data_IF_200991154171
#
_entry.id   IF_200991154171
#
_cell.length_a   1.000
_cell.length_b   1.000
_cell.length_c   1.000
_cell.angle_alpha   90.00
_cell.angle_beta   90.00
_cell.angle_gamma   90.00
#
_symmetry.space_group_name_H-M   'P 1'
#
loop_
_entity.id
_entity.type
_entity.pdbx_description
1 polymer ?
#
# COMPACT_ATOMS: atom_id res chain seq x y z
N UNK A 1 -0.74 15.46 -19.58
CA UNK A 1 -0.13 14.49 -18.59
C UNK A 1 -0.59 15.39 -17.33
N UNK A 2 -1.00 14.37 -16.58
CA UNK A 2 -1.78 14.74 -15.17
C UNK A 2 -0.48 14.49 -14.19
N UNK A 3 0.25 15.21 -13.44
CA UNK A 3 0.15 14.87 -12.10
C UNK A 3 -0.81 14.68 -10.95
N UNK A 4 -0.44 13.35 -10.15
CA UNK A 4 -1.22 12.74 -9.68
C UNK A 4 -0.97 12.26 -8.42
N UNK A 5 -1.57 12.16 -7.17
CA UNK A 5 -1.09 11.52 -6.32
C UNK A 5 -1.88 10.42 -5.61
N UNK A 6 -1.12 9.65 -5.13
CA UNK A 6 -1.36 7.92 -4.50
C UNK A 6 -1.07 7.60 -3.20
N UNK A 7 -2.10 7.00 -2.55
CA UNK A 7 -1.72 6.55 -1.20
C UNK A 7 -1.23 5.02 -1.27
N UNK A 8 0.00 5.08 -0.74
CA UNK A 8 0.99 3.70 -0.68
C UNK A 8 0.84 3.37 0.89
N UNK A 9 0.57 2.10 1.40
CA UNK A 9 1.00 1.21 2.43
C UNK A 9 2.04 -0.04 2.38
N UNK A 10 3.39 0.17 2.95
CA UNK A 10 3.83 -1.13 3.07
C UNK A 10 3.94 -1.65 4.07
N UNK A 11 3.23 -3.33 3.74
CA UNK A 11 2.22 -3.64 4.85
C UNK A 11 3.35 -4.84 5.88
N UNK A 12 2.43 -5.01 7.38
CA UNK A 12 3.52 -5.63 8.47
C UNK A 12 4.32 -6.88 7.66
N UNK A 13 3.85 -7.33 6.64
CA UNK A 13 4.79 -8.28 6.77
C UNK A 13 5.83 -8.24 5.59
N UNK A 14 5.72 -6.90 5.08
CA UNK A 14 6.45 -6.46 4.05
C UNK A 14 8.04 -5.77 4.99
N UNK A 15 7.27 -4.60 6.11
CA UNK A 15 8.05 -3.89 7.51
C UNK A 15 9.00 -5.15 7.68
N UNK A 16 8.49 -6.07 8.36
CA UNK A 16 9.31 -7.20 9.36
C UNK A 16 10.31 -7.99 8.49
N UNK A 17 10.10 -7.84 6.66
CA UNK A 17 11.38 -8.25 6.04
C UNK A 17 12.61 -7.75 5.97
N UNK A 18 11.96 -6.24 6.69
CA UNK A 18 13.17 -5.39 6.41
C UNK A 18 13.75 -4.60 4.83
N UNK A 19 12.59 -4.63 3.99
CA UNK A 19 12.62 -4.40 2.44
C UNK A 19 12.02 -3.25 2.24
N UNK A 20 11.21 -1.90 3.77
CA UNK A 20 11.53 -0.92 3.32
C UNK A 20 11.57 0.15 1.90
N UNK A 21 13.00 0.12 2.14
CA UNK A 21 13.95 0.56 1.29
C UNK A 21 13.73 0.28 -0.10
N UNK A 22 14.06 -1.51 -0.57
CA UNK A 22 13.98 -2.22 -1.89
C UNK A 22 12.87 -1.59 -2.72
N UNK A 23 11.85 -1.17 -1.85
CA UNK A 23 10.50 -1.25 -1.79
C UNK A 23 10.52 0.42 -2.60
N UNK A 24 10.73 1.29 -1.54
CA UNK A 24 11.16 2.87 -2.08
C UNK A 24 11.85 2.69 -2.95
N UNK A 25 12.94 2.38 -3.54
CA UNK A 25 13.66 2.73 -4.86
C UNK A 25 13.06 2.24 -6.31
N UNK A 26 11.99 1.45 -5.72
CA UNK A 26 11.07 0.71 -6.91
C UNK A 26 10.38 2.22 -7.06
N UNK A 27 9.88 2.77 -6.30
CA UNK A 27 8.89 4.20 -6.44
C UNK A 27 9.56 5.26 -7.22
N UNK A 28 11.02 5.34 -6.58
CA UNK A 28 11.58 6.49 -7.25
C UNK A 28 11.90 5.83 -8.77
N UNK A 29 12.70 5.19 -8.85
CA UNK A 29 12.89 4.44 -10.00
C UNK A 29 12.01 4.77 -11.08
N UNK A 30 10.73 4.23 -10.82
CA UNK A 30 9.95 4.57 -11.68
C UNK A 30 9.46 6.34 -11.81
N UNK A 31 10.02 6.91 -11.42
CA UNK A 31 9.69 8.52 -11.36
C UNK A 31 8.69 8.88 -10.42
N UNK A 32 7.96 8.02 -9.01
CA UNK A 32 7.32 8.78 -7.93
C UNK A 32 8.26 9.03 -7.24
N UNK A 33 7.42 10.26 -6.59
CA UNK A 33 8.22 11.17 -5.18
C UNK A 33 7.58 10.92 -4.43
N UNK A 34 8.37 10.27 -3.33
CA UNK A 34 7.68 10.69 -2.07
C UNK A 34 7.38 11.61 -1.19
N UNK A 35 6.52 12.16 -0.88
CA UNK A 35 5.98 13.44 -0.89
C UNK A 35 5.38 13.91 0.47
N UNK A 36 5.22 12.63 1.49
CA UNK A 36 4.91 12.16 3.10
C UNK A 36 4.85 11.35 3.13
N UNK A 37 5.51 10.71 4.38
CA UNK A 37 6.00 9.47 4.98
C UNK A 37 5.89 9.38 6.28
N UNK A 38 5.44 8.28 7.16
CA UNK A 38 5.62 8.18 8.22
C UNK A 38 5.49 6.70 8.60
N UNK A 39 6.29 6.20 9.36
CA UNK A 39 6.16 4.38 10.07
C UNK A 39 5.29 4.66 11.21
N UNK A 40 4.45 3.61 11.96
CA UNK A 40 3.49 3.80 12.49
C UNK A 40 2.52 2.55 12.97
N UNK A 41 2.73 1.68 14.29
CA UNK A 41 1.88 0.45 14.25
C UNK A 41 0.11 1.05 15.03
N UNK A 42 -0.84 0.85 13.69
CA UNK A 42 -2.05 0.97 13.30
C UNK A 42 -2.92 0.51 14.73
N UNK A 43 -3.54 1.46 14.98
CA UNK A 43 -4.83 0.89 16.17
C UNK A 43 -5.93 0.41 15.48
N UNK A 44 -6.61 -0.66 16.68
CA UNK A 44 -7.79 -1.21 15.82
C UNK A 44 -8.53 -0.04 14.79
N UNK A 45 -9.23 0.81 15.29
CA UNK A 45 -9.98 1.86 15.38
C UNK A 45 -9.39 2.59 13.89
N UNK A 46 -8.35 2.54 13.95
CA UNK A 46 -7.55 3.82 12.64
C UNK A 46 -7.71 2.37 11.55
N UNK A 47 -7.53 1.19 11.71
CA UNK A 47 -7.67 -0.11 10.90
C UNK A 47 -9.23 -0.57 9.97
N UNK A 48 -10.23 -0.67 11.10
CA UNK A 48 -11.52 -0.69 11.00
C UNK A 48 -12.07 0.54 10.06
N UNK A 49 -11.50 1.99 10.28
CA UNK A 49 -11.95 3.50 9.43
C UNK A 49 -11.20 3.21 8.14
N UNK A 50 -10.18 2.59 8.36
CA UNK A 50 -9.20 2.60 6.53
C UNK A 50 -10.29 1.68 6.09
N UNK A 51 -10.57 0.28 6.25
CA UNK A 51 -11.32 -0.47 5.68
C UNK A 51 -12.78 -0.41 5.89
N UNK A 52 -13.27 0.32 6.32
CA UNK A 52 -14.68 0.78 6.63
C UNK A 52 -15.54 0.37 5.63
N UNK A 53 -15.49 0.41 4.45
CA UNK A 53 -15.69 0.13 3.00
C UNK A 53 -16.09 -1.36 3.07
N UNK A 54 -15.10 -1.79 3.49
CA UNK A 54 -15.02 -3.42 3.43
C UNK A 54 -15.68 -4.37 4.88
N UNK A 55 -16.24 -4.17 5.91
CA UNK A 55 -16.94 -4.10 7.40
C UNK A 55 -18.22 -4.91 7.29
N UNK A 56 -18.61 -5.02 6.16
CA UNK A 56 -19.25 -6.47 5.86
C UNK A 56 -18.80 -7.47 5.02
N UNK A 57 -17.52 -7.67 4.76
CA UNK A 57 -16.95 -8.84 4.39
C UNK A 57 -16.11 -9.77 4.78
N UNK A 58 -16.35 -10.99 4.69
CA UNK A 58 -15.97 -11.96 5.76
C UNK A 58 -14.25 -11.97 5.79
N UNK A 59 -13.44 -11.29 4.95
CA UNK A 59 -12.20 -10.75 4.94
C UNK A 59 -11.98 -9.84 6.31
N UNK A 60 -13.33 -9.14 6.31
CA UNK A 60 -12.85 -7.85 7.23
C UNK A 60 -11.73 -7.92 8.34
N UNK A 61 -12.18 -8.75 9.44
CA UNK A 61 -11.76 -9.04 10.56
C UNK A 61 -10.02 -9.40 10.34
N UNK A 62 -10.10 -10.39 9.52
CA UNK A 62 -8.70 -11.14 9.15
C UNK A 62 -7.72 -9.91 8.60
N UNK A 63 -8.48 -9.32 7.99
CA UNK A 63 -7.74 -7.69 7.38
C UNK A 63 -7.38 -7.33 8.26
N UNK A 64 -8.25 -6.46 9.21
CA UNK A 64 -7.94 -5.59 10.63
C UNK A 64 -6.58 -6.26 11.39
N UNK A 65 -7.05 -7.41 11.53
CA UNK A 65 -5.94 -8.24 12.61
C UNK A 65 -4.32 -8.40 11.71
N UNK A 66 -4.17 -8.48 10.80
CA UNK A 66 -3.21 -8.30 9.58
C UNK A 66 -2.71 -7.07 9.85
N UNK A 67 -3.83 -6.12 9.61
CA UNK A 67 -2.41 -5.04 9.63
C UNK A 67 -2.48 -4.03 10.63
N UNK A 68 -2.99 -4.58 11.93
CA UNK A 68 -2.45 -4.17 13.37
C UNK A 68 -1.39 -4.76 13.73
N UNK A 69 -1.20 -6.38 13.36
CA UNK A 69 -0.02 -7.12 13.85
C UNK A 69 1.30 -6.51 14.22
N UNK A 70 1.80 -5.74 13.21
CA UNK A 70 3.07 -4.99 13.38
C UNK A 70 2.94 -3.69 12.84
N UNK A 71 4.17 -2.64 13.07
CA UNK A 71 4.12 -1.51 11.80
C UNK A 71 4.13 -1.29 10.28
N UNK A 72 3.65 -0.78 10.23
CA UNK A 72 3.59 -0.31 9.00
C UNK A 72 4.28 1.13 8.33
N UNK A 73 4.30 1.29 6.94
CA UNK A 73 5.12 2.20 6.71
C UNK A 73 4.26 3.02 5.13
N UNK A 74 3.48 3.96 5.76
CA UNK A 74 2.47 4.87 5.23
C UNK A 74 3.06 6.06 4.26
N UNK A 75 3.29 6.13 2.56
CA UNK A 75 3.42 7.15 1.95
C UNK A 75 2.55 7.45 1.09
N UNK A 76 2.89 9.21 0.93
CA UNK A 76 2.03 9.72 -0.46
C UNK A 76 3.18 9.77 -1.50
N UNK A 77 2.71 9.12 -2.67
CA UNK A 77 3.36 9.14 -3.95
C UNK A 77 3.02 10.32 -5.04
N UNK A 78 3.56 11.15 -5.70
CA UNK A 78 3.42 11.97 -6.58
C UNK A 78 4.24 11.60 -7.91
N UNK A 79 3.46 11.99 -9.37
CA UNK A 79 3.89 11.21 -10.43
C UNK A 79 2.97 11.34 -11.60
N UNK A 80 3.37 11.37 -12.59
CA UNK A 80 2.52 10.96 -13.37
C UNK A 80 2.32 9.78 -13.55
N UNK A 81 0.68 9.67 -13.59
CA UNK A 81 -0.25 8.69 -13.44
C UNK A 81 -0.15 7.65 -12.41
N UNK A 82 0.37 8.39 -11.18
CA UNK A 82 0.79 7.87 -9.50
C UNK A 82 0.02 6.42 -9.47
N UNK A 83 -1.53 6.83 -9.94
CA UNK A 83 -2.57 5.54 -8.99
C UNK A 83 -1.82 4.28 -10.04
N UNK A 84 -2.59 4.40 -11.15
CA UNK A 84 -1.81 3.71 -12.67
C UNK A 84 -0.68 3.24 -12.38
N UNK A 85 0.92 3.89 -12.13
CA UNK A 85 1.55 3.29 -11.81
C UNK A 85 2.21 2.71 -10.98
N UNK A 86 1.71 3.14 -9.82
CA UNK A 86 2.16 1.96 -8.57
C UNK A 86 0.81 1.45 -8.29
N UNK A 87 0.10 0.70 -9.25
CA UNK A 87 -0.92 -0.62 -9.05
C UNK A 87 0.29 -1.75 -9.95
N UNK A 88 0.89 -0.95 -11.42
CA UNK A 88 1.47 -1.65 -11.84
C UNK A 88 2.99 -1.93 -11.36
N UNK A 89 3.53 -1.43 -10.28
CA UNK A 89 4.50 -1.28 -9.80
C UNK A 89 4.62 -2.48 -8.52
N UNK A 90 3.27 -2.79 -7.87
CA UNK A 90 2.97 -3.40 -7.08
C UNK A 90 2.52 -5.00 -7.87
N UNK A 91 1.66 -4.97 -8.86
CA UNK A 91 1.44 -6.41 -9.03
C UNK A 91 0.27 -6.75 -8.48
N UNK A 92 -0.42 -7.91 -9.44
CA UNK A 92 -1.81 -8.86 -9.30
C UNK A 92 -1.51 -9.11 -7.40
N UNK A 93 -2.95 -8.78 -7.30
CA UNK A 93 -3.26 -9.11 -5.77
C UNK A 93 -2.66 -10.48 -5.45
N UNK A 94 -2.74 -11.34 -5.97
CA UNK A 94 -2.48 -12.60 -5.88
C UNK A 94 -0.65 -12.48 -5.72
N UNK A 95 0.22 -12.83 -5.29
CA UNK A 95 1.83 -13.04 -5.70
C UNK A 95 2.28 -14.06 -6.56
N UNK A 96 1.42 -15.08 -6.78
CA UNK A 96 1.42 -16.19 -7.93
C UNK A 96 0.78 -15.93 -8.98
N UNK A 97 0.19 -14.57 -9.18
CA UNK A 97 -0.27 -14.41 -10.80
C UNK A 97 0.69 -13.04 -10.70
N UNK A 98 1.40 -12.42 -10.34
CA UNK A 98 1.99 -10.85 -11.02
C UNK A 98 3.08 -11.30 -11.27
N UNK A 99 3.23 -10.21 -11.95
CA UNK A 99 4.27 -10.73 -13.27
C UNK A 99 6.22 -10.49 -12.42
N UNK A 100 6.62 -10.96 -12.76
CA UNK A 100 8.30 -10.95 -12.39
C UNK A 100 9.07 -9.35 -12.13
N UNK A 101 9.40 -9.08 -11.36
CA UNK A 101 10.06 -7.57 -10.87
C UNK A 101 8.88 -7.03 -10.43
N UNK A 102 7.45 -7.33 -10.16
CA UNK A 102 6.50 -6.29 -9.65
C UNK A 102 7.09 -6.41 -7.83
N UNK A 103 6.60 -5.72 -7.19
CA UNK A 103 6.51 -6.05 -5.73
C UNK A 103 6.03 -6.97 -4.88
N UNK A 104 4.99 -7.47 -5.50
CA UNK A 104 4.40 -8.24 -4.98
C UNK A 104 4.62 -10.50 -5.52
N UNK A 105 5.34 -9.71 -6.68
CA UNK A 105 6.41 -11.17 -6.85
C UNK A 105 7.33 -11.68 -6.02
N UNK A 106 7.79 -10.34 -5.89
CA UNK A 106 9.37 -10.37 -5.00
C UNK A 106 9.35 -10.65 -3.55
N UNK A 107 8.43 -9.99 -3.23
CA UNK A 107 8.02 -9.57 -1.48
C UNK A 107 6.47 -10.52 -0.70
N UNK A 108 5.89 -10.65 -1.79
CA UNK A 108 4.34 -11.13 -0.71
C UNK A 108 4.83 -12.45 -0.59
N UNK A 109 4.03 -13.22 0.06
CA UNK A 109 3.54 -14.11 0.49
C UNK A 109 2.86 -15.10 0.01
N UNK A 110 1.72 -14.40 0.43
CA UNK A 110 0.00 -15.04 -0.33
C UNK A 110 -0.97 -13.68 -0.48
N UNK A 111 -2.43 -13.89 -0.94
CA UNK A 111 -2.92 -12.73 -1.11
C UNK A 111 -3.72 -11.65 0.51
N UNK A 112 -3.68 -12.63 1.53
CA UNK A 112 -3.27 -11.76 1.93
C UNK A 112 -2.31 -11.31 3.18
N UNK A 113 -0.62 -11.34 2.82
CA UNK A 113 0.40 -11.23 2.87
C UNK A 113 0.86 -10.81 1.84
N UNK A 114 0.33 -9.78 1.25
CA UNK A 114 0.93 -9.21 -0.08
C UNK A 114 1.71 -8.06 -0.12
N UNK A 115 2.08 -7.79 1.32
CA UNK A 115 3.55 -6.88 0.95
C UNK A 115 2.68 -5.35 0.92
N UNK A 116 2.10 -4.91 -0.19
CA UNK A 116 1.83 -3.50 -0.10
C UNK A 116 0.13 -3.45 -0.56
N UNK A 117 -0.37 -2.13 -0.07
CA UNK A 117 -1.21 -1.57 -0.22
C UNK A 117 -1.13 -0.57 -1.22
N UNK A 118 -2.33 -0.02 -2.05
CA UNK A 118 -2.30 1.38 -2.75
C UNK A 118 -3.53 1.43 -3.48
N UNK A 119 -3.86 2.89 -3.26
CA UNK A 119 -4.84 2.96 -4.08
C UNK A 119 -5.60 2.74 -5.02
N UNK A 120 -6.96 2.42 -5.38
CA UNK A 120 -7.34 2.38 -6.63
C UNK A 120 -7.99 3.06 -7.62
N UNK A 121 -7.99 4.18 -7.43
CA UNK A 121 -8.93 5.46 -8.32
C UNK A 121 -8.38 6.67 -7.64
N UNK A 122 -8.17 7.87 -8.06
CA UNK A 122 -7.53 9.17 -8.04
C UNK A 122 -8.60 9.88 -6.85
N UNK A 123 -10.00 9.35 -6.97
CA UNK A 123 -10.74 9.64 -5.80
C UNK A 123 -10.80 9.04 -4.02
N UNK A 124 -10.37 7.61 -4.61
CA UNK A 124 -10.20 7.20 -3.37
C UNK A 124 -8.50 7.62 -2.83
N UNK A 125 -7.80 7.77 -4.13
CA UNK A 125 -6.73 8.18 -3.24
C UNK A 125 -6.68 9.72 -2.72
N UNK A 126 -7.43 10.66 -2.70
CA UNK A 126 -7.42 11.45 -2.01
C UNK A 126 -8.00 11.59 -1.01
N UNK A 127 -8.95 10.43 -0.61
CA UNK A 127 -9.32 10.36 0.50
C UNK A 127 -8.48 9.33 1.90
N UNK A 128 -8.36 8.48 1.37
CA UNK A 128 -6.68 7.78 1.47
C UNK A 128 -5.89 8.56 2.59
N UNK A 129 -5.04 9.68 1.41
CA UNK A 129 -4.47 10.38 1.97
C UNK A 129 -4.43 11.45 3.44
N UNK A 130 -6.01 12.13 2.74
CA UNK A 130 -6.24 12.78 3.75
C UNK A 130 -6.77 11.99 5.30
N UNK A 131 -6.66 10.76 5.23
CA UNK A 131 -7.27 9.88 6.03
C UNK A 131 -5.85 10.01 7.08
N UNK A 132 -4.99 9.68 6.52
CA UNK A 132 -3.61 9.56 7.40
C UNK A 132 -2.29 10.43 7.69
N UNK A 133 -2.66 11.92 6.79
CA UNK A 133 -1.79 12.58 6.39
C UNK A 133 -2.79 14.01 6.82
N UNK A 134 -3.96 14.17 6.46
CA UNK A 134 -4.89 15.37 7.27
C UNK A 134 -4.96 16.62 5.89
#
# INVERSE_FOLDING_TARGET
>A
MAIEQTLSIIKPDAVKKNVIGQIYARFEHAGLKIIKAKMTHLSQAEAEGFYAVHKDRPFFKDLVSFMISGPVMIQALEGENAVLKHRDLMGATNPKEAAPGTIRADFAESIDANAVHGSDSLGNAKIEIKYFFG
#
